data_IF_476132849789
#
_entry.id   IF_476132849789
#
_cell.length_a   1.000
_cell.length_b   1.000
_cell.length_c   1.000
_cell.angle_alpha   90.00
_cell.angle_beta   90.00
_cell.angle_gamma   90.00
#
_symmetry.space_group_name_H-M   'P 1'
#
loop_
_entity.id
_entity.type
_entity.pdbx_description
1 polymer ?
#
# COMPACT_ATOMS: atom_id res chain seq x y z
N UNK A 1 3.45 -0.23 -7.58
CA UNK A 1 2.30 -0.61 -7.80
C UNK A 1 1.94 -2.29 -8.46
N UNK A 2 2.50 -2.65 -9.17
CA UNK A 2 2.60 -4.57 -9.37
C UNK A 2 2.84 -5.13 -8.36
N UNK A 3 4.10 -4.33 -7.79
CA UNK A 3 4.50 -5.04 -6.19
C UNK A 3 3.77 -5.42 -5.44
N UNK A 4 2.78 -4.42 -5.42
CA UNK A 4 1.39 -4.32 -3.90
C UNK A 4 0.12 -5.11 -4.42
N UNK A 5 0.55 -5.44 -5.86
CA UNK A 5 -1.23 -6.49 -6.37
C UNK A 5 -0.27 -7.63 -6.48
N UNK A 6 0.99 -8.42 -6.75
CA UNK A 6 1.61 -9.70 -6.79
C UNK A 6 1.36 -10.07 -5.04
N UNK A 7 1.97 -9.02 -4.01
CA UNK A 7 2.14 -9.08 -2.32
C UNK A 7 0.68 -9.80 -1.87
N UNK A 8 -0.71 -9.20 -3.07
CA UNK A 8 -1.94 -9.11 -2.80
C UNK A 8 -2.19 -10.51 -2.67
N UNK A 9 -2.04 -10.66 -4.32
CA UNK A 9 -2.96 -12.04 -4.83
C UNK A 9 -1.82 -13.11 -4.27
N UNK A 10 -0.87 -13.05 -4.02
CA UNK A 10 -0.22 -14.38 -3.35
C UNK A 10 -0.26 -14.60 -2.08
N UNK A 11 -0.86 -13.95 -1.15
CA UNK A 11 -1.25 -13.88 0.30
C UNK A 11 -0.26 -13.69 1.24
N UNK A 12 0.46 -12.98 0.71
CA UNK A 12 1.60 -12.24 1.65
C UNK A 12 1.50 -11.51 2.62
N UNK A 13 0.35 -10.86 2.50
CA UNK A 13 -0.14 -9.69 2.98
C UNK A 13 -1.24 -10.65 4.17
N UNK A 14 -1.10 -9.82 5.79
CA UNK A 14 -1.83 -10.00 6.36
C UNK A 14 -3.37 -9.31 6.60
N UNK A 15 -4.59 -9.66 6.84
CA UNK A 15 -5.47 -8.76 6.90
C UNK A 15 -5.20 -7.33 7.70
N UNK A 16 -5.84 -6.75 6.78
CA UNK A 16 -5.74 -5.19 7.04
C UNK A 16 -4.22 -4.46 7.67
N UNK A 17 -3.18 -5.17 7.05
CA UNK A 17 -1.95 -5.07 6.78
C UNK A 17 -1.21 -3.18 6.58
N UNK A 18 -0.73 -3.02 7.39
CA UNK A 18 -0.21 -1.65 7.31
C UNK A 18 0.77 -1.67 6.05
N UNK A 19 1.19 -0.98 4.99
CA UNK A 19 1.72 -0.68 3.56
C UNK A 19 2.60 0.43 3.74
N UNK A 20 3.54 0.43 3.55
CA UNK A 20 4.34 1.84 3.31
C UNK A 20 5.26 1.66 2.37
N UNK A 21 4.84 2.56 1.36
CA UNK A 21 5.69 3.12 0.02
C UNK A 21 6.31 4.04 0.35
N UNK A 22 7.67 4.34 -0.22
CA UNK A 22 8.74 5.29 -0.43
C UNK A 22 9.01 5.84 -1.62
N UNK A 23 8.55 6.63 -2.17
CA UNK A 23 9.01 7.64 -3.69
C UNK A 23 9.59 8.22 -3.68
N UNK A 24 10.49 9.20 -4.28
CA UNK A 24 10.46 10.51 -4.63
C UNK A 24 9.53 11.48 -4.62
N UNK A 25 9.76 12.55 -4.12
CA UNK A 25 8.51 13.32 -4.36
C UNK A 25 8.30 14.36 -5.30
N UNK A 26 9.11 14.28 -6.24
CA UNK A 26 9.09 14.73 -7.50
C UNK A 26 8.08 14.07 -8.13
N UNK A 27 8.26 12.53 -7.69
CA UNK A 27 6.92 11.87 -8.52
C UNK A 27 5.77 12.02 -8.71
N UNK A 28 5.42 12.69 -7.88
CA UNK A 28 4.01 13.23 -7.63
C UNK A 28 3.28 12.21 -6.53
N UNK A 29 1.56 11.95 -6.80
CA UNK A 29 0.79 11.34 -5.73
C UNK A 29 1.15 9.81 -5.81
N UNK A 30 1.05 9.25 -4.44
CA UNK A 30 1.08 7.45 -5.40
C UNK A 30 -0.32 7.23 -5.24
N UNK A 31 -0.76 6.79 -6.71
CA UNK A 31 -1.81 6.00 -7.21
C UNK A 31 -1.98 4.50 -6.83
N UNK A 32 -3.14 4.46 -5.31
CA UNK A 32 -2.71 2.78 -4.72
C UNK A 32 -3.53 2.45 -5.51
N UNK A 33 -3.16 0.78 -5.98
CA UNK A 33 -3.85 -0.20 -6.78
C UNK A 33 -5.41 -0.71 -5.61
N UNK A 34 -5.67 -1.23 -6.65
CA UNK A 34 -7.79 -1.63 -5.80
C UNK A 34 -6.80 -2.91 -4.76
N UNK A 35 -8.11 -2.54 -3.88
CA UNK A 35 -7.78 -3.27 -2.75
C UNK A 35 -6.77 -2.73 -1.46
N UNK A 36 -6.04 -1.63 -1.82
CA UNK A 36 -5.66 -0.67 -1.06
C UNK A 36 -6.37 0.55 -0.49
N UNK A 37 -6.20 1.05 1.03
CA UNK A 37 -7.10 2.24 0.81
C UNK A 37 -5.89 3.03 1.55
N UNK A 38 -5.89 4.15 1.12
CA UNK A 38 -4.92 5.35 1.53
C UNK A 38 -4.85 6.28 3.06
N UNK A 39 -3.88 6.02 3.46
CA UNK A 39 -4.25 6.51 4.99
C UNK A 39 -3.85 7.94 5.25
N UNK A 40 -2.01 7.91 4.96
CA UNK A 40 -1.82 8.99 5.33
C UNK A 40 -0.31 9.49 4.41
N UNK A 41 0.24 10.40 3.69
CA UNK A 41 1.56 10.84 3.44
C UNK A 41 1.90 11.81 4.22
N UNK A 42 3.56 11.43 4.28
CA UNK A 42 4.41 12.30 5.09
C UNK A 42 5.88 12.30 4.38
N UNK A 43 5.98 13.81 3.92
CA UNK A 43 7.66 14.13 3.15
C UNK A 43 8.71 14.03 3.93
N UNK A 44 9.71 13.73 3.87
CA UNK A 44 10.96 13.35 4.40
C UNK A 44 12.26 13.71 3.10
N UNK A 45 12.50 15.30 3.55
CA UNK A 45 13.47 15.47 2.10
C UNK A 45 13.24 15.56 1.16
N UNK A 46 13.79 14.87 0.14
CA UNK A 46 13.51 14.49 -0.97
C UNK A 46 12.54 12.89 -1.08
N UNK A 47 11.98 12.73 -0.52
CA UNK A 47 11.34 11.11 -0.16
C UNK A 47 9.97 11.33 0.20
N UNK A 48 8.91 10.68 -0.16
CA UNK A 48 7.27 10.89 0.34
C UNK A 48 7.34 9.38 0.61
N UNK A 49 6.57 9.17 1.87
CA UNK A 49 6.05 7.86 2.28
C UNK A 49 4.80 7.84 2.32
N UNK A 50 4.15 7.11 1.71
CA UNK A 50 2.91 7.07 1.61
C UNK A 50 2.24 5.10 2.31
N UNK A 51 1.28 5.75 3.51
CA UNK A 51 0.79 4.80 4.16
C UNK A 51 -0.58 4.15 3.72
N UNK A 52 -0.81 3.22 3.63
CA UNK A 52 -1.99 2.43 3.00
C UNK A 52 -2.04 1.12 3.28
N UNK A 53 -3.64 1.00 3.79
CA UNK A 53 -3.93 -0.32 4.39
C UNK A 53 -4.92 -1.51 3.41
N UNK A 54 -3.82 -2.58 3.54
CA UNK A 54 -4.28 -3.66 2.70
C UNK A 54 -5.81 -3.78 2.94
N UNK A 55 -7.14 -4.05 2.20
CA UNK A 55 -8.54 -4.89 2.50
C UNK A 55 -8.27 -5.73 2.90
N UNK A 56 -9.10 -6.41 3.67
CA UNK A 56 -9.01 -7.62 4.11
C UNK A 56 -9.74 -8.48 2.94
N UNK A 57 -9.20 -9.68 2.67
CA UNK A 57 -9.29 -11.15 2.03
C UNK A 57 -10.16 -11.48 2.97
N UNK A 58 -11.78 -11.71 2.22
CA UNK A 58 -12.44 -12.41 3.30
C UNK A 58 -12.54 -14.14 2.77
N UNK A 59 -11.15 -14.80 2.44
CA UNK A 59 -11.00 -15.58 2.13
C UNK A 59 -10.13 -16.60 3.75
N UNK A 60 -10.51 -15.54 4.56
CA UNK A 60 -9.71 -15.97 5.96
C UNK A 60 -11.13 -16.43 6.79
N UNK A 61 -12.22 -16.26 6.61
CA UNK A 61 -13.44 -16.58 7.14
C UNK A 61 -14.19 -18.39 7.42
N UNK A 62 -12.69 -18.99 6.71
CA UNK A 62 -13.19 -20.37 6.74
C UNK A 62 -12.49 -21.08 8.44
#
# INVERSE_FOLDING_TARGET
>A
REILLTLRTGGWLADEALVTVERATRGGEFGWPDGFHPERARRYGEGTFWYGRAASTCEDAR
#
